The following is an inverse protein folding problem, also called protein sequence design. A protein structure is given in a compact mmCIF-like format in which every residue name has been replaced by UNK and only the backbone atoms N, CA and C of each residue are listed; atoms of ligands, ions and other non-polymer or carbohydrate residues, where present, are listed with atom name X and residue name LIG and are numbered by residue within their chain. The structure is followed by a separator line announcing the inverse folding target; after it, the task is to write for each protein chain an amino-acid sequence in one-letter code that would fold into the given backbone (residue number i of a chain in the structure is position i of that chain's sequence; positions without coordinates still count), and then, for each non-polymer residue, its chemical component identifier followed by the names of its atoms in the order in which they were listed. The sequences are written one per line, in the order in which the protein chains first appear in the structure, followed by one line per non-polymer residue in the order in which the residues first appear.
data_IF_703519287986
#
_entry.id   IF_703519287986
#
_cell.length_a   1.000
_cell.length_b   1.000
_cell.length_c   1.000
_cell.angle_alpha   90.00
_cell.angle_beta   90.00
_cell.angle_gamma   90.00
#
_symmetry.space_group_name_H-M   'P 1'
#
loop_
_entity.id
_entity.type
_entity.pdbx_description
1 polymer ?
#
# COMPACT_ATOMS: atom_id res chain seq x y z
N UNK A 1 -26.26 2.74 -26.85
CA UNK A 1 -25.16 3.42 -27.79
C UNK A 1 -23.71 3.88 -26.64
N UNK A 2 -23.05 4.07 -27.23
CA UNK A 2 -22.05 5.75 -26.18
C UNK A 2 -23.26 6.86 -26.17
N UNK A 3 -23.70 7.41 -27.18
CA UNK A 3 -24.29 8.71 -27.20
C UNK A 3 -25.67 8.72 -26.42
N UNK A 4 -26.23 7.74 -26.00
CA UNK A 4 -27.29 7.79 -24.76
C UNK A 4 -26.77 7.18 -23.69
N UNK A 5 -25.39 7.49 -23.76
CA UNK A 5 -24.72 7.28 -22.22
C UNK A 5 -24.44 8.49 -22.14
N UNK A 6 -23.87 9.04 -22.71
CA UNK A 6 -23.52 10.38 -22.39
C UNK A 6 -25.01 11.37 -22.60
N UNK A 7 -25.70 11.07 -22.87
CA UNK A 7 -27.22 12.23 -22.81
C UNK A 7 -27.56 11.95 -21.09
N UNK A 8 -27.46 10.55 -20.80
CA UNK A 8 -27.74 10.21 -19.43
C UNK A 8 -26.61 11.00 -18.59
N UNK A 9 -25.38 10.75 -18.47
CA UNK A 9 -24.53 11.33 -17.52
C UNK A 9 -25.16 12.66 -17.25
N UNK A 10 -25.00 13.47 -18.74
CA UNK A 10 -25.45 15.21 -18.59
C UNK A 10 -26.90 15.54 -17.82
N UNK A 11 -27.90 14.28 -17.79
CA UNK A 11 -28.62 14.36 -16.93
C UNK A 11 -28.76 14.46 -15.57
N UNK A 12 -27.78 13.22 -15.31
CA UNK A 12 -27.47 13.19 -14.02
C UNK A 12 -27.24 14.30 -13.06
N UNK A 13 -25.94 14.67 -13.80
CA UNK A 13 -25.50 16.39 -13.31
C UNK A 13 -26.07 17.39 -13.23
N UNK A 14 -27.39 17.15 -14.11
CA UNK A 14 -28.10 18.30 -14.20
C UNK A 14 -28.87 18.19 -13.18
N UNK A 15 -29.50 17.11 -12.43
CA UNK A 15 -30.29 16.41 -11.30
C UNK A 15 -29.59 16.57 -10.00
N UNK A 16 -28.06 16.63 -9.70
CA UNK A 16 -27.37 16.31 -8.85
C UNK A 16 -27.71 17.19 -7.94
N UNK A 17 -27.98 19.07 -7.94
CA UNK A 17 -28.52 20.00 -7.19
C UNK A 17 -29.69 19.40 -6.75
N UNK A 18 -30.67 18.48 -7.22
CA UNK A 18 -32.18 18.29 -6.08
C UNK A 18 -31.54 16.84 -5.71
N UNK A 19 -30.52 16.30 -6.01
CA UNK A 19 -30.34 15.60 -5.46
C UNK A 19 -29.72 15.26 -3.84
N UNK A 20 -28.93 16.46 -4.15
CA UNK A 20 -27.75 16.69 -3.12
C UNK A 20 -28.59 17.24 -1.69
N UNK A 21 -29.44 18.52 -2.70
CA UNK A 21 -30.07 19.29 -1.17
C UNK A 21 -31.70 18.09 -0.46
N UNK A 22 -32.05 17.16 -1.24
CA UNK A 22 -32.39 16.69 -0.65
C UNK A 22 -32.42 15.05 0.40
N UNK A 23 -31.13 14.42 0.01
CA UNK A 23 -29.93 13.93 0.83
C UNK A 23 -29.42 14.79 2.24
N UNK A 24 -29.08 16.19 1.95
CA UNK A 24 -29.04 16.54 3.11
C UNK A 24 -30.43 17.57 3.89
N UNK A 25 -31.29 17.06 3.35
CA UNK A 25 -32.66 17.20 4.34
C UNK A 25 -32.91 16.53 4.65
N UNK A 26 -33.21 15.11 4.04
CA UNK A 26 -33.29 13.99 4.92
C UNK A 26 -32.34 13.73 6.21
N UNK A 27 -30.92 14.02 5.68
CA UNK A 27 -30.15 13.46 7.24
C UNK A 27 -30.79 14.71 8.13
N UNK A 28 -31.03 15.96 7.85
CA UNK A 28 -31.13 17.06 8.95
C UNK A 28 -32.24 16.53 9.69
N UNK A 29 -33.36 16.30 9.25
CA UNK A 29 -35.00 16.28 9.39
C UNK A 29 -34.88 15.29 10.49
N UNK A 30 -34.14 14.08 10.36
CA UNK A 30 -34.07 13.27 11.50
C UNK A 30 -32.43 12.78 11.70
N UNK A 31 -31.93 13.89 12.28
CA UNK A 31 -30.58 13.50 12.68
C UNK A 31 -30.58 12.01 13.92
N UNK A 32 -30.50 11.26 13.77
CA UNK A 32 -30.05 9.97 14.74
C UNK A 32 -30.25 8.23 14.24
N UNK A 33 -31.05 8.16 13.62
CA UNK A 33 -31.41 6.56 13.52
C UNK A 33 -30.05 6.35 12.29
N UNK A 34 -29.06 5.17 12.80
CA UNK A 34 -27.99 4.68 12.33
C UNK A 34 -28.16 4.09 10.61
N UNK A 35 -29.51 3.60 10.66
CA UNK A 35 -30.27 3.17 9.62
C UNK A 35 -30.31 3.90 8.95
N UNK A 36 -30.62 5.16 9.06
CA UNK A 36 -30.90 6.41 7.80
C UNK A 36 -29.92 7.04 7.30
N UNK A 37 -29.22 7.11 8.44
CA UNK A 37 -27.26 7.63 7.91
C UNK A 37 -26.55 6.94 6.67
N UNK A 38 -26.52 5.61 7.63
CA UNK A 38 -26.05 4.17 6.32
C UNK A 38 -27.01 4.43 5.10
N UNK A 39 -28.65 5.08 4.88
CA UNK A 39 -29.00 4.83 3.72
C UNK A 39 -28.72 6.18 2.87
N UNK A 40 -28.68 6.92 3.44
CA UNK A 40 -28.24 8.61 2.88
C UNK A 40 -26.74 8.25 2.61
N UNK A 41 -26.09 7.96 3.14
CA UNK A 41 -24.80 7.67 2.57
C UNK A 41 -24.67 6.84 1.58
N UNK A 42 -25.27 5.36 1.45
CA UNK A 42 -25.01 4.45 0.28
C UNK A 42 -25.87 5.35 -0.96
N UNK A 43 -26.87 6.35 -0.44
CA UNK A 43 -27.53 6.69 -1.76
C UNK A 43 -26.86 7.25 -2.67
N UNK A 44 -25.90 8.44 -1.50
CA UNK A 44 -25.21 9.93 -1.77
C UNK A 44 -23.96 8.62 -2.37
N UNK A 45 -22.83 7.39 -1.89
CA UNK A 45 -22.04 6.98 -2.70
C UNK A 45 -22.83 6.49 -3.54
N UNK A 46 -23.57 6.16 -4.36
CA UNK A 46 -23.86 5.33 -5.27
C UNK A 46 -24.34 6.50 -6.07
N UNK A 47 -25.01 7.69 -6.38
CA UNK A 47 -24.96 8.65 -7.06
C UNK A 47 -23.58 9.49 -7.20
N UNK A 48 -22.46 9.39 -6.70
CA UNK A 48 -20.76 9.67 -6.89
C UNK A 48 -20.32 9.09 -7.85
N UNK A 49 -20.75 7.25 -7.87
CA UNK A 49 -20.22 5.69 -8.90
C UNK A 49 -20.68 6.44 -10.30
N UNK A 50 -22.41 6.85 -10.24
CA UNK A 50 -22.82 7.27 -11.21
C UNK A 50 -22.03 8.17 -12.50
N UNK A 51 -21.00 8.95 -11.58
CA UNK A 51 -20.53 10.43 -12.41
C UNK A 51 -18.87 9.93 -12.82
N UNK A 52 -18.82 8.97 -12.59
CA UNK A 52 -17.31 8.69 -13.00
C UNK A 52 -16.78 8.33 -14.29
N UNK A 53 -18.09 8.06 -15.17
CA UNK A 53 -17.72 8.10 -16.66
C UNK A 53 -18.25 9.23 -17.46
N UNK A 54 -19.05 10.22 -16.88
CA UNK A 54 -19.62 11.36 -17.25
C UNK A 54 -18.69 12.90 -17.19
N UNK A 55 -17.63 12.88 -16.15
CA UNK A 55 -16.43 13.64 -15.10
C UNK A 55 -15.16 13.47 -16.31
N UNK A 56 -15.03 12.37 -16.49
CA UNK A 56 -13.53 11.90 -17.35
C UNK A 56 -13.63 12.87 -18.54
N UNK A 57 -14.41 13.29 -18.95
CA UNK A 57 -14.75 14.17 -20.21
C UNK A 57 -13.80 15.31 -20.15
N UNK A 58 -12.63 15.63 -20.76
CA UNK A 58 -11.69 17.02 -20.45
C UNK A 58 -12.77 18.16 -20.96
N UNK A 59 -13.10 18.69 -19.84
CA UNK A 59 -13.67 20.38 -20.22
C UNK A 59 -11.99 21.38 -20.48
N UNK A 60 -12.61 22.06 -21.18
CA UNK A 60 -11.54 22.95 -21.16
C UNK A 60 -11.51 24.17 -20.17
N UNK A 61 -12.36 23.90 -19.04
CA UNK A 61 -12.48 24.62 -17.79
C UNK A 61 -11.54 24.23 -16.68
N UNK A 62 -10.80 24.52 -16.00
CA UNK A 62 -9.85 23.90 -14.72
C UNK A 62 -10.88 24.10 -14.15
N UNK A 63 -12.12 23.86 -13.77
CA UNK A 63 -12.91 23.57 -12.75
C UNK A 63 -14.42 23.22 -13.24
N UNK A 64 -14.16 21.95 -13.27
CA UNK A 64 -15.45 21.39 -12.77
C UNK A 64 -16.78 21.55 -11.77
N UNK A 65 -18.03 22.28 -12.27
CA UNK A 65 -19.40 22.76 -11.45
C UNK A 65 -19.45 21.61 -10.28
N UNK A 66 -19.47 20.30 -10.39
CA UNK A 66 -19.69 18.90 -10.04
C UNK A 66 -18.89 18.99 -8.74
N UNK A 67 -17.68 18.71 -8.89
CA UNK A 67 -16.66 19.31 -8.06
C UNK A 67 -16.53 20.06 -6.64
N UNK A 68 -16.98 21.39 -7.46
CA UNK A 68 -16.88 22.56 -6.65
C UNK A 68 -18.17 22.43 -5.74
N UNK A 69 -19.43 21.92 -6.32
CA UNK A 69 -20.61 21.84 -5.47
C UNK A 69 -20.34 20.52 -4.65
N UNK A 70 -19.60 19.64 -4.44
CA UNK A 70 -19.42 18.17 -3.75
C UNK A 70 -18.28 18.90 -2.87
N UNK A 71 -17.58 19.77 -3.14
CA UNK A 71 -16.92 20.22 -1.90
C UNK A 71 -17.21 21.24 -0.61
N UNK A 72 -18.41 21.57 -1.19
CA UNK A 72 -19.51 22.24 -0.22
C UNK A 72 -20.73 21.08 0.23
N UNK A 73 -20.68 20.38 -0.07
CA UNK A 73 -21.71 19.23 0.38
C UNK A 73 -21.36 19.13 1.86
N UNK A 74 -21.99 19.58 3.24
CA UNK A 74 -22.18 18.59 4.08
C UNK A 74 -22.30 17.09 4.12
N UNK A 75 -22.90 15.86 3.38
CA UNK A 75 -22.75 15.01 3.54
C UNK A 75 -21.04 14.18 3.32
N UNK A 76 -20.37 15.11 2.42
CA UNK A 76 -19.14 14.52 1.77
C UNK A 76 -18.26 14.44 3.62
N UNK A 77 -18.45 15.98 3.87
CA UNK A 77 -17.48 16.15 5.52
C UNK A 77 -18.17 14.97 6.09
N UNK A 78 -19.60 14.81 5.99
CA UNK A 78 -20.00 13.94 7.16
C UNK A 78 -19.53 12.03 6.71
N UNK A 79 -18.98 11.89 5.45
CA UNK A 79 -18.32 10.77 5.41
C UNK A 79 -17.06 10.89 5.86
N UNK A 80 -16.46 11.77 5.42
CA UNK A 80 -15.01 11.66 6.00
C UNK A 80 -15.05 11.70 7.40
N UNK A 81 -15.71 11.76 8.05
CA UNK A 81 -16.17 12.18 10.03
C UNK A 81 -16.11 10.46 10.15
N UNK A 82 -17.57 10.06 9.70
CA UNK A 82 -17.70 8.95 9.99
C UNK A 82 -17.01 7.48 9.46
N UNK A 83 -16.02 7.83 8.50
CA UNK A 83 -14.84 7.03 8.19
C UNK A 83 -14.27 6.69 9.48
N UNK A 84 -14.26 7.14 10.95
CA UNK A 84 -13.31 6.49 11.98
C UNK A 84 -13.99 6.65 13.02
N UNK A 85 -15.54 6.07 12.58
CA UNK A 85 -16.51 5.76 13.40
C UNK A 85 -16.20 4.42 14.49
N UNK A 86 -16.55 4.30 15.19
CA UNK A 86 -16.42 3.06 16.28
C UNK A 86 -17.46 1.87 15.68
N UNK A 87 -18.67 2.41 15.01
CA UNK A 87 -19.59 1.72 14.38
C UNK A 87 -19.72 1.17 12.83
N UNK A 88 -19.36 -0.15 12.83
CA UNK A 88 -18.79 -0.72 11.73
C UNK A 88 -19.72 -0.58 10.38
N UNK A 89 -21.02 -0.54 10.65
CA UNK A 89 -21.96 -0.42 9.29
C UNK A 89 -21.47 1.03 8.71
N UNK A 90 -21.50 1.67 9.85
CA UNK A 90 -21.18 3.34 9.11
C UNK A 90 -19.81 3.62 8.80
N UNK A 91 -18.97 3.11 9.39
CA UNK A 91 -17.63 3.03 8.97
C UNK A 91 -17.81 2.25 7.38
N UNK A 92 -18.04 1.65 7.07
CA UNK A 92 -18.22 0.38 5.74
C UNK A 92 -19.06 1.66 4.54
N UNK A 93 -20.05 2.07 4.91
CA UNK A 93 -20.89 3.15 4.40
C UNK A 93 -19.91 4.33 3.85
N UNK A 94 -18.94 4.76 4.89
CA UNK A 94 -18.19 5.75 4.74
C UNK A 94 -17.05 6.01 3.54
N UNK A 95 -16.43 4.46 4.18
CA UNK A 95 -15.26 3.98 2.89
C UNK A 95 -15.79 4.31 1.64
N UNK A 96 -16.90 3.47 1.38
CA UNK A 96 -17.21 3.28 -0.06
C UNK A 96 -17.57 4.91 -0.50
N UNK A 97 -18.20 5.62 -0.11
CA UNK A 97 -18.28 7.00 -0.54
C UNK A 97 -16.95 7.83 -0.61
N UNK A 98 -16.01 7.39 0.26
CA UNK A 98 -14.59 8.01 0.25
C UNK A 98 -13.67 7.76 -0.73
N UNK A 99 -14.20 6.05 -0.92
CA UNK A 99 -13.24 5.86 -2.47
C UNK A 99 -14.08 6.09 -3.78
N UNK A 100 -15.65 5.99 -3.98
CA UNK A 100 -16.13 6.92 -4.85
C UNK A 100 -15.67 8.25 -5.09
N UNK A 101 -15.07 9.25 -3.96
CA UNK A 101 -14.46 10.52 -3.91
C UNK A 101 -13.43 10.21 -4.51
N UNK A 102 -12.09 9.22 -4.35
CA UNK A 102 -10.59 8.94 -5.61
C UNK A 102 -11.33 9.24 -6.58
N UNK A 103 -12.06 8.36 -6.86
CA UNK A 103 -12.19 7.54 -8.23
C UNK A 103 -12.99 8.89 -8.99
N UNK A 104 -13.20 9.90 -8.17
CA UNK A 104 -13.61 11.26 -8.87
C UNK A 104 -12.42 12.65 -8.93
N UNK A 105 -11.30 12.17 -8.84
CA UNK A 105 -10.43 12.87 -7.98
C UNK A 105 -8.89 12.69 -8.49
N UNK A 106 -9.14 12.12 -9.48
CA UNK A 106 -8.13 11.57 -10.20
C UNK A 106 -6.75 12.80 -10.71
N UNK A 107 -7.20 14.11 -11.12
CA UNK A 107 -6.97 15.10 -11.29
C UNK A 107 -6.20 16.06 -10.12
N UNK A 108 -4.95 16.82 -9.65
CA UNK A 108 -4.69 17.23 -8.62
C UNK A 108 -4.54 18.79 -9.24
N UNK A 109 -6.06 19.39 -8.70
CA UNK A 109 -6.16 20.60 -9.02
C UNK A 109 -6.69 21.80 -7.96
N UNK A 110 -6.82 22.57 -8.09
CA UNK A 110 -7.11 23.88 -7.14
C UNK A 110 -8.99 23.34 -6.24
N UNK A 111 -9.49 22.58 -6.94
CA UNK A 111 -10.83 22.17 -6.78
C UNK A 111 -10.54 21.08 -5.93
N UNK A 112 -9.86 20.10 -6.46
CA UNK A 112 -9.94 18.39 -6.23
C UNK A 112 -8.72 18.81 -4.90
N UNK A 113 -7.25 19.31 -4.72
CA UNK A 113 -6.76 19.21 -3.66
C UNK A 113 -7.07 19.41 -2.52
N UNK A 114 -8.35 19.91 -1.63
CA UNK A 114 -8.87 20.40 -0.31
C UNK A 114 -9.50 19.14 -0.20
N UNK A 115 -10.31 18.36 -1.43
CA UNK A 115 -10.88 17.40 -1.21
C UNK A 115 -9.99 16.19 -1.10
N UNK A 116 -9.35 15.96 -1.56
CA UNK A 116 -8.24 15.14 -0.95
C UNK A 116 -7.27 14.57 0.01
N UNK A 117 -7.54 16.13 0.44
CA UNK A 117 -6.76 16.35 1.52
C UNK A 117 -7.32 15.78 2.63
N UNK A 118 -8.85 16.25 2.90
CA UNK A 118 -9.81 15.49 3.72
C UNK A 118 -9.62 14.32 3.89
N UNK A 119 -9.91 13.79 3.15
CA UNK A 119 -10.06 12.16 2.42
C UNK A 119 -8.94 11.61 3.22
N UNK A 120 -7.68 12.22 2.95
CA UNK A 120 -6.16 11.58 2.93
C UNK A 120 -6.50 11.45 4.69
N UNK A 121 -7.14 12.82 5.65
CA UNK A 121 -6.73 12.98 7.06
C UNK A 121 -8.07 11.84 7.38
N UNK A 122 -9.16 11.76 6.68
CA UNK A 122 -10.38 10.81 7.21
C UNK A 122 -9.64 9.21 6.94
N UNK A 123 -8.79 9.25 6.49
CA UNK A 123 -7.94 7.70 6.41
C UNK A 123 -6.98 7.74 7.45
N UNK A 124 -6.49 8.27 7.41
CA UNK A 124 -5.58 8.99 9.00
C UNK A 124 -6.18 8.19 10.29
N UNK A 125 -7.35 9.45 10.27
CA UNK A 125 -8.13 8.62 11.43
C UNK A 125 -8.72 7.34 11.73
N UNK A 126 -9.16 6.69 10.60
CA UNK A 126 -9.52 5.03 10.55
C UNK A 126 -7.71 4.60 11.04
N UNK A 127 -6.86 4.61 10.41
CA UNK A 127 -5.47 4.01 11.28
C UNK A 127 -5.30 3.95 12.22
N UNK A 128 -5.77 5.60 12.57
CA UNK A 128 -5.79 5.49 14.33
C UNK A 128 -6.61 5.00 15.62
N UNK A 129 -8.07 4.71 14.75
CA UNK A 129 -9.04 4.12 15.12
C UNK A 129 -8.42 2.34 15.38
N UNK A 130 -7.98 2.11 14.33
CA UNK A 130 -7.51 0.56 14.19
C UNK A 130 -6.06 0.19 15.25
N UNK A 131 -5.43 1.11 15.03
CA UNK A 131 -4.23 0.99 15.97
C UNK A 131 -4.75 0.82 17.98
N UNK A 132 -6.26 1.37 17.78
CA UNK A 132 -6.46 1.68 19.74
C UNK A 132 -7.66 0.19 19.75
N UNK A 133 -8.10 -0.60 18.30
CA UNK A 133 -8.63 -1.75 18.39
C UNK A 133 -7.83 -3.02 19.20
N UNK A 134 -8.51 -3.76 19.87
CA UNK A 134 -8.02 -5.12 20.64
C UNK A 134 -7.83 -6.13 18.96
N UNK A 135 -6.72 -7.00 19.22
CA UNK A 135 -6.35 -7.76 18.43
C UNK A 135 -7.69 -8.72 18.49
N UNK A 136 -8.08 -8.91 19.56
CA UNK A 136 -9.30 -10.10 19.55
C UNK A 136 -10.44 -9.73 18.72
N UNK A 137 -10.69 -8.50 18.30
CA UNK A 137 -11.91 -7.61 17.97
C UNK A 137 -12.56 -8.45 16.63
N UNK A 138 -13.37 -9.01 16.68
CA UNK A 138 -14.25 -9.43 15.71
C UNK A 138 -14.67 -8.55 14.21
N UNK A 139 -14.89 -7.11 14.91
CA UNK A 139 -14.34 -5.97 13.88
C UNK A 139 -13.28 -5.88 13.29
N UNK A 140 -12.23 -5.90 13.84
CA UNK A 140 -10.83 -5.15 13.41
C UNK A 140 -10.29 -5.83 12.19
N UNK A 141 -11.05 -7.07 11.53
CA UNK A 141 -10.57 -7.73 10.24
C UNK A 141 -11.19 -6.83 9.19
N UNK A 142 -12.18 -5.81 9.30
CA UNK A 142 -13.42 -5.48 8.29
C UNK A 142 -12.92 -4.14 8.40
N UNK A 143 -12.59 -3.22 9.61
CA UNK A 143 -12.08 -2.06 9.22
C UNK A 143 -10.50 -1.85 8.97
N UNK A 144 -9.71 -2.90 8.81
CA UNK A 144 -8.78 -3.28 8.22
C UNK A 144 -8.69 -3.51 6.40
N UNK A 145 -9.68 -3.99 6.09
CA UNK A 145 -10.18 -4.13 4.45
C UNK A 145 -10.50 -3.12 4.31
N UNK A 146 -11.59 -2.08 4.74
CA UNK A 146 -11.76 -1.13 4.38
C UNK A 146 -10.68 0.06 4.15
N UNK A 147 -9.53 0.23 5.13
CA UNK A 147 -8.45 1.36 5.31
C UNK A 147 -7.55 0.17 4.68
N UNK A 148 -7.11 -0.50 3.99
CA UNK A 148 -6.53 -1.35 2.80
C UNK A 148 -7.01 -1.07 1.51
N UNK A 149 -7.96 -1.14 1.50
CA UNK A 149 -8.74 -0.69 0.29
C UNK A 149 -8.87 0.62 -0.09
N UNK A 150 -9.03 1.44 0.20
CA UNK A 150 -8.65 2.93 0.94
C UNK A 150 -6.96 3.80 -0.12
N UNK A 151 -6.26 2.69 0.63
CA UNK A 151 -5.21 2.42 0.59
C UNK A 151 -4.22 2.47 -0.47
N UNK A 152 -5.08 1.19 -1.49
CA UNK A 152 -4.85 0.61 -2.79
C UNK A 152 -5.32 1.69 -3.37
N UNK A 153 -6.37 2.33 -3.83
CA UNK A 153 -6.46 3.71 -4.35
C UNK A 153 -6.08 4.69 -4.32
N UNK A 154 -5.25 5.13 -3.07
CA UNK A 154 -4.51 6.41 -2.81
C UNK A 154 -3.03 6.14 -3.04
N UNK A 155 -2.86 4.68 -3.19
CA UNK A 155 -1.07 4.34 -3.64
C UNK A 155 -1.20 4.49 -5.62
N UNK A 156 -2.57 4.30 -6.05
CA UNK A 156 -2.24 4.32 -7.25
C UNK A 156 -2.40 5.38 -8.15
N UNK A 157 -3.26 6.60 -7.38
CA UNK A 157 -2.70 7.91 -7.86
C UNK A 157 -2.63 9.10 -7.40
N UNK A 158 -3.32 9.02 -5.83
CA UNK A 158 -3.33 10.57 -5.30
C UNK A 158 -1.82 10.45 -4.54
N UNK A 159 -1.38 9.30 -3.83
CA UNK A 159 -0.29 9.96 -2.53
C UNK A 159 1.04 10.65 -3.97
N UNK A 160 1.18 9.85 -4.81
CA UNK A 160 2.39 10.39 -5.78
C UNK A 160 2.07 12.08 -6.31
N UNK A 161 0.56 12.35 -6.66
CA UNK A 161 0.22 13.40 -7.13
C UNK A 161 0.62 14.48 -6.18
N UNK A 162 0.26 14.49 -4.15
CA UNK A 162 0.83 14.91 -3.72
C UNK A 162 2.23 15.29 -3.27
N UNK A 163 2.66 13.69 -3.50
CA UNK A 163 4.23 13.87 -2.96
C UNK A 163 5.04 14.83 -3.99
N UNK A 164 4.56 14.88 -4.93
CA UNK A 164 5.03 15.51 -6.19
C UNK A 164 4.82 16.70 -6.40
N UNK A 165 3.74 17.45 -5.90
CA UNK A 165 2.85 18.69 -5.92
C UNK A 165 4.36 19.44 -5.04
N UNK A 166 5.04 18.59 -4.21
CA UNK A 166 5.97 19.64 -2.80
C UNK A 166 5.69 20.84 -2.13
N UNK A 167 4.58 20.40 -1.84
CA UNK A 167 3.81 21.49 -0.53
C UNK A 167 4.64 21.06 0.92
N UNK A 168 5.37 21.68 1.62
CA UNK A 168 5.89 21.14 2.63
C UNK A 168 4.78 21.13 3.95
N UNK A 169 3.58 21.94 3.98
CA UNK A 169 2.29 22.18 4.70
C UNK A 169 1.66 20.26 4.51
N UNK A 170 1.92 20.12 3.43
CA UNK A 170 1.14 18.37 3.17
C UNK A 170 2.01 17.29 3.88
N UNK A 171 3.42 17.69 4.19
CA UNK A 171 4.50 16.36 4.66
C UNK A 171 3.71 15.38 5.57
N UNK A 172 3.27 16.25 6.75
CA UNK A 172 2.50 15.28 7.60
C UNK A 172 1.67 14.06 7.24
N UNK A 173 0.63 14.94 6.47
CA UNK A 173 -0.03 14.26 5.59
C UNK A 173 0.26 13.26 5.22
N UNK A 174 0.96 13.14 4.27
CA UNK A 174 1.61 11.75 3.50
C UNK A 174 2.27 11.38 4.62
N UNK A 175 2.96 11.16 5.87
CA UNK A 175 3.48 10.64 6.65
C UNK A 175 2.60 9.99 7.57
N UNK A 176 1.23 10.58 7.68
CA UNK A 176 0.03 9.70 8.03
C UNK A 176 -0.46 8.82 7.61
N UNK A 177 -0.58 8.56 5.90
CA UNK A 177 -0.80 7.54 5.13
C UNK A 177 -0.13 6.89 5.20
N UNK A 178 1.02 7.28 4.71
CA UNK A 178 2.46 6.45 5.18
C UNK A 178 2.50 5.57 6.48
N UNK A 179 2.22 5.82 7.29
CA UNK A 179 2.40 5.23 8.67
C UNK A 179 0.98 3.86 8.63
N UNK A 180 0.16 4.55 8.10
CA UNK A 180 -1.82 3.60 8.01
C UNK A 180 -1.47 2.36 7.45
N UNK A 181 -0.29 2.43 5.93
CA UNK A 181 0.23 1.49 4.81
C UNK A 181 1.05 0.90 5.93
N UNK A 182 2.00 1.10 6.54
CA UNK A 182 2.91 0.49 7.79
C UNK A 182 2.09 -0.81 8.64
N UNK A 183 0.95 0.12 9.43
CA UNK A 183 0.15 -0.26 10.16
C UNK A 183 0.11 -1.78 9.42
N UNK A 184 -0.78 -1.78 8.26
CA UNK A 184 -2.11 -2.82 7.75
C UNK A 184 -0.48 -3.98 7.70
N UNK A 185 0.63 -4.09 7.57
CA UNK A 185 1.87 -4.99 7.23
C UNK A 185 1.81 -5.42 8.84
N UNK A 186 1.57 -4.58 9.76
CA UNK A 186 2.20 -5.74 11.19
C UNK A 186 0.59 -5.81 11.71
N UNK A 187 -0.44 -6.13 10.79
CA UNK A 187 -1.55 -6.27 11.05
C UNK A 187 -1.48 -8.22 11.48
N UNK A 188 -0.33 -8.62 10.31
CA UNK A 188 -0.28 -9.92 10.38
C UNK A 188 -1.00 -10.87 10.28
N UNK A 189 -2.31 -11.09 9.35
CA UNK A 189 -3.40 -11.43 9.23
C UNK A 189 -3.41 -11.92 7.47
N UNK A 190 -3.36 -13.01 6.99
CA UNK A 190 -3.81 -13.98 5.76
C UNK A 190 -4.68 -12.96 4.68
N UNK A 191 -6.27 -13.29 5.76
CA UNK A 191 -7.05 -12.56 5.13
C UNK A 191 -6.79 -10.79 4.28
N UNK A 192 -6.10 -10.79 4.95
CA UNK A 192 -5.62 -8.93 4.15
C UNK A 192 -4.72 -9.19 3.54
N UNK A 193 -3.68 -10.20 3.57
CA UNK A 193 -2.21 -10.47 2.63
C UNK A 193 -1.79 -9.71 2.07
N UNK A 194 -2.61 -9.71 0.26
CA UNK A 194 -1.94 -8.48 -0.51
C UNK A 194 -2.89 -7.62 -0.33
N UNK A 195 -4.44 -7.29 0.20
CA UNK A 195 -4.95 -5.83 -0.08
C UNK A 195 -3.81 -4.95 0.93
N UNK A 196 -3.35 -5.57 2.21
CA UNK A 196 -2.38 -5.02 3.08
C UNK A 196 -1.15 -4.16 2.55
N UNK A 197 -0.80 -4.91 1.16
CA UNK A 197 0.32 -4.47 0.13
C UNK A 197 -0.04 -4.06 -1.05
N UNK A 198 -0.98 -3.84 -1.61
CA UNK A 198 -1.85 -3.22 -2.46
C UNK A 198 -1.17 -1.55 -2.57
N UNK A 199 -1.08 -0.41 -2.15
CA UNK A 199 -0.70 0.58 -1.57
C UNK A 199 1.02 0.44 -2.33
N UNK A 200 1.65 -0.40 -1.75
CA UNK A 200 2.95 -0.46 -2.58
C UNK A 200 3.42 -0.71 -3.55
N UNK A 201 2.28 -1.91 -3.81
CA UNK A 201 2.47 -2.43 -5.10
C UNK A 201 2.33 -1.19 -6.24
N UNK A 202 0.80 -0.71 -6.10
CA UNK A 202 0.69 0.31 -7.18
C UNK A 202 1.03 1.41 -7.21
N UNK A 203 2.15 1.94 -5.78
CA UNK A 203 3.35 2.48 -5.94
C UNK A 203 4.38 2.46 -6.83
N UNK A 204 4.57 1.28 -7.01
CA UNK A 204 5.54 0.46 -7.35
C UNK A 204 5.29 0.26 -9.77
N UNK A 205 4.17 -0.39 -9.29
CA UNK A 205 3.62 -0.62 -11.02
C UNK A 205 3.30 1.05 -11.71
N UNK A 206 2.84 1.98 -10.80
CA UNK A 206 2.14 2.94 -11.91
C UNK A 206 3.10 3.66 -11.79
N UNK A 207 4.34 4.45 -10.96
CA UNK A 207 5.19 5.14 -10.80
C UNK A 207 6.99 4.48 -11.34
N UNK A 208 7.41 3.01 -11.45
CA UNK A 208 8.31 3.10 -11.15
C UNK A 208 8.27 1.51 -12.47
N UNK A 209 7.82 1.83 -13.35
CA UNK A 209 7.81 0.11 -14.20
C UNK A 209 8.63 0.34 -15.29
N UNK A 210 9.51 -1.01 -15.40
CA UNK A 210 10.55 -1.01 -15.99
C UNK A 210 10.89 -0.51 -17.59
N UNK A 211 12.15 -0.30 -18.03
CA UNK A 211 12.39 0.12 -19.34
C UNK A 211 11.35 -0.27 -20.72
N UNK A 212 11.29 -1.60 -20.26
CA UNK A 212 10.24 -2.41 -21.20
C UNK A 212 8.79 -2.48 -20.80
N UNK A 213 8.31 -2.48 -20.32
CA UNK A 213 6.72 -2.23 -19.70
C UNK A 213 6.31 -0.74 -20.44
N UNK A 214 7.38 0.44 -20.05
CA UNK A 214 7.11 1.98 -20.52
C UNK A 214 7.40 1.83 -22.01
N UNK A 215 8.20 1.02 -22.83
CA UNK A 215 8.15 0.89 -24.18
C UNK A 215 6.93 0.08 -24.64
N UNK A 216 6.32 -0.79 -23.88
CA UNK A 216 4.75 -1.69 -24.33
C UNK A 216 3.74 -0.13 -24.16
N UNK A 217 3.77 0.69 -23.34
CA UNK A 217 2.96 2.01 -22.84
C UNK A 217 2.28 2.72 -24.19
N UNK A 218 3.90 3.11 -24.75
CA UNK A 218 3.92 3.98 -25.44
C UNK A 218 3.14 3.81 -27.24
N UNK A 219 2.15 3.02 -27.14
CA UNK A 219 1.23 2.59 -28.29
C UNK A 219 2.22 2.12 -29.76
N UNK A 220 1.67 1.62 -30.58
CA UNK A 220 1.94 1.40 -31.93
C UNK A 220 3.32 1.90 -32.60
N UNK A 221 3.84 1.55 -33.23
CA UNK A 221 5.14 2.05 -33.92
C UNK A 221 4.87 3.06 -35.31
N UNK A 222 4.13 3.85 -35.32
CA UNK A 222 3.65 5.12 -36.14
C UNK A 222 4.35 6.07 -35.93
N UNK A 223 4.96 6.34 -34.17
CA UNK A 223 5.83 7.85 -34.24
C UNK A 223 7.10 7.68 -34.71
N UNK A 224 7.20 9.14 -34.91
CA UNK A 224 8.82 9.01 -35.54
C UNK A 224 10.05 8.64 -34.04
N UNK A 225 10.74 8.07 -34.36
CA UNK A 225 11.92 7.54 -33.87
C UNK A 225 12.29 8.47 -32.85
N UNK A 226 13.05 9.61 -33.47
CA UNK A 226 13.23 10.78 -32.45
C UNK A 226 12.09 11.17 -30.99
N UNK A 227 11.04 11.03 -31.66
CA UNK A 227 9.76 11.86 -30.71
C UNK A 227 9.71 11.48 -29.62
N UNK A 228 9.60 9.66 -30.22
CA UNK A 228 9.80 8.11 -29.19
C UNK A 228 10.75 8.04 -28.01
N UNK A 229 12.27 8.29 -28.41
CA UNK A 229 13.00 8.60 -27.53
C UNK A 229 13.35 9.44 -26.94
N UNK A 230 13.10 10.36 -27.31
CA UNK A 230 12.57 12.05 -26.40
C UNK A 230 11.76 11.65 -25.60
N UNK A 231 10.69 11.35 -25.74
CA UNK A 231 9.63 10.61 -24.68
C UNK A 231 10.21 9.97 -23.35
N UNK A 232 10.76 9.04 -23.90
CA UNK A 232 11.59 7.58 -23.43
C UNK A 232 12.48 7.96 -22.26
N UNK A 233 13.03 9.14 -22.95
CA UNK A 233 14.42 9.84 -22.15
C UNK A 233 13.63 10.95 -20.88
N UNK A 234 12.61 11.47 -21.17
CA UNK A 234 11.77 12.38 -20.10
C UNK A 234 11.18 11.48 -19.30
N UNK A 235 10.74 10.33 -19.80
CA UNK A 235 9.93 9.38 -18.85
C UNK A 235 10.74 8.63 -17.39
N UNK A 236 12.28 8.77 -18.48
CA UNK A 236 13.59 7.89 -17.74
C UNK A 236 13.56 9.18 -16.62
N UNK A 237 13.89 10.30 -16.95
CA UNK A 237 14.17 11.49 -16.14
C UNK A 237 13.59 11.52 -14.95
N UNK A 238 12.11 11.60 -15.14
CA UNK A 238 11.12 11.65 -14.59
C UNK A 238 10.87 10.58 -13.40
N UNK A 239 11.55 9.30 -13.84
CA UNK A 239 11.22 8.05 -13.08
C UNK A 239 12.35 8.27 -12.08
N UNK A 240 13.20 8.13 -12.90
CA UNK A 240 14.53 8.53 -11.87
C UNK A 240 14.61 9.62 -10.23
N UNK A 241 13.79 11.21 -11.11
CA UNK A 241 13.43 12.28 -9.95
C UNK A 241 12.33 11.67 -9.22
N UNK A 242 11.21 10.56 -9.40
CA UNK A 242 10.32 10.10 -8.61
C UNK A 242 10.84 9.43 -8.01
N UNK A 243 12.11 8.74 -8.10
CA UNK A 243 12.71 7.06 -7.22
C UNK A 243 13.33 7.93 -5.90
N UNK A 244 13.80 8.96 -6.19
CA UNK A 244 14.49 9.77 -4.98
C UNK A 244 13.62 9.78 -4.01
N UNK A 245 12.06 10.00 -3.91
CA UNK A 245 11.14 9.97 -2.84
C UNK A 245 10.80 9.04 -2.73
N UNK A 246 10.61 7.91 -3.31
CA UNK A 246 10.07 6.44 -2.84
C UNK A 246 11.01 5.73 -2.10
N UNK A 247 12.26 5.79 -2.43
CA UNK A 247 13.43 4.80 -1.81
C UNK A 247 13.43 5.09 -0.47
N UNK A 248 13.54 5.79 0.42
CA UNK A 248 13.35 5.95 1.73
C UNK A 248 11.90 5.59 2.39
N UNK A 249 10.86 5.55 1.89
CA UNK A 249 9.23 4.98 1.78
C UNK A 249 9.74 3.62 2.09
N UNK A 250 9.94 2.94 0.95
CA UNK A 250 10.67 1.66 0.97
C UNK A 250 11.39 1.07 1.61
N UNK A 251 12.43 1.86 1.87
CA UNK A 251 13.24 0.95 2.73
C UNK A 251 12.44 0.87 4.24
N UNK A 252 11.73 1.40 5.15
CA UNK A 252 10.65 1.59 5.83
C UNK A 252 9.84 0.87 5.59
N UNK A 253 9.32 0.85 4.25
CA UNK A 253 8.51 -0.51 4.22
C UNK A 253 9.20 -1.83 4.30
N UNK A 254 10.21 -1.97 3.86
CA UNK A 254 11.25 -3.27 3.85
C UNK A 254 11.68 -3.76 5.31
N UNK A 255 11.94 -2.64 6.24
CA UNK A 255 12.23 -2.66 7.82
C UNK A 255 11.24 -3.66 8.38
N UNK A 256 9.76 -3.27 8.01
CA UNK A 256 8.27 -3.08 8.63
C UNK A 256 8.42 -4.90 8.20
N UNK A 257 8.52 -5.04 6.44
CA UNK A 257 8.01 -6.33 6.19
C UNK A 257 9.34 -7.31 6.91
N UNK A 258 10.79 -6.92 7.23
CA UNK A 258 11.72 -7.75 8.01
C UNK A 258 11.44 -7.98 9.56
N UNK A 259 10.28 -6.66 10.31
CA UNK A 259 9.88 -7.55 11.33
C UNK A 259 8.68 -8.26 11.28
N UNK A 260 7.79 -8.26 10.54
CA UNK A 260 6.76 -9.33 10.34
C UNK A 260 7.07 -9.96 10.02
N UNK A 261 7.84 -10.75 9.00
CA UNK A 261 8.19 -11.93 8.75
C UNK A 261 8.54 -12.97 9.75
N UNK A 262 8.88 -12.45 11.09
CA UNK A 262 9.42 -12.79 12.02
C UNK A 262 8.43 -13.45 12.71
N UNK A 263 8.57 -15.02 13.05
CA UNK A 263 7.94 -16.33 13.97
C UNK A 263 8.13 -15.78 15.10
N UNK A 264 6.73 -15.67 16.22
CA UNK A 264 7.01 -15.62 17.41
C UNK A 264 7.96 -16.13 18.08
N UNK A 265 8.56 -16.04 18.94
CA UNK A 265 9.55 -16.50 19.81
C UNK A 265 9.11 -17.72 20.46
N UNK A 266 7.42 -17.87 21.01
CA UNK A 266 6.79 -18.77 21.79
C UNK A 266 5.22 -19.07 21.00
N UNK A 267 5.44 -19.78 19.87
CA UNK A 267 3.93 -19.68 19.30
C UNK A 267 2.89 -20.00 20.09
N UNK A 268 1.72 -19.33 20.13
CA UNK A 268 0.95 -20.08 21.07
C UNK A 268 -0.15 -21.26 20.50
N UNK A 269 -1.03 -21.82 21.20
CA UNK A 269 -0.97 -23.29 20.64
C UNK A 269 -2.27 -23.25 19.80
N UNK A 270 -2.73 -22.12 19.31
CA UNK A 270 -3.63 -21.38 18.61
C UNK A 270 -2.97 -20.58 16.57
N UNK A 271 -1.64 -20.60 16.47
CA UNK A 271 -0.72 -20.18 15.53
C UNK A 271 -0.51 -21.47 14.99
N UNK A 272 -1.15 -20.88 13.58
CA UNK A 272 -1.34 -21.78 12.41
C UNK A 272 0.43 -21.06 11.74
N UNK A 273 1.20 -22.11 11.32
CA UNK A 273 2.38 -21.80 11.06
C UNK A 273 2.16 -21.76 8.99
N UNK A 274 1.19 -22.70 8.64
CA UNK A 274 0.94 -22.77 7.49
C UNK A 274 0.16 -21.81 6.72
N UNK A 275 -0.50 -20.79 7.75
CA UNK A 275 -1.34 -19.41 7.73
C UNK A 275 0.04 -18.56 7.44
N UNK A 276 0.61 -18.85 8.15
CA UNK A 276 1.95 -17.63 8.84
C UNK A 276 2.81 -17.61 7.46
N UNK A 277 3.17 -18.71 6.84
CA UNK A 277 3.46 -19.11 5.84
C UNK A 277 3.58 -18.88 4.71
N UNK A 278 2.11 -19.00 4.43
CA UNK A 278 0.78 -18.14 3.34
C UNK A 278 1.15 -16.90 3.17
N UNK A 279 1.43 -15.86 4.36
CA UNK A 279 1.38 -14.56 4.27
C UNK A 279 2.76 -14.43 3.85
N UNK A 280 3.82 -15.39 4.32
CA UNK A 280 5.78 -14.42 4.34
C UNK A 280 5.91 -14.88 2.60
N UNK A 281 4.70 -15.61 1.72
CA UNK A 281 5.06 -15.89 0.43
C UNK A 281 4.75 -14.67 0.30
N UNK A 282 3.91 -13.70 0.76
CA UNK A 282 3.46 -12.63 -0.20
C UNK A 282 4.11 -11.55 0.36
N UNK A 283 4.94 -11.31 1.60
CA UNK A 283 5.48 -11.00 1.99
C UNK A 283 7.00 -10.60 1.05
N UNK A 284 7.34 -12.05 0.32
CA UNK A 284 8.71 -12.40 -0.41
C UNK A 284 8.44 -11.71 -1.45
N UNK A 285 6.99 -11.73 -2.21
CA UNK A 285 7.11 -11.03 -3.58
C UNK A 285 6.86 -9.73 -3.19
N UNK A 286 6.72 -8.81 -2.34
CA UNK A 286 6.64 -7.37 -2.10
C UNK A 286 8.17 -7.40 -1.67
N UNK A 287 9.02 -7.77 -1.14
CA UNK A 287 10.33 -7.11 -1.04
C UNK A 287 11.42 -7.85 -1.79
N UNK A 288 10.91 -8.83 -3.03
CA UNK A 288 11.63 -8.71 -4.14
C UNK A 288 11.69 -7.63 -4.82
N UNK A 289 10.27 -7.30 -5.20
CA UNK A 289 9.98 -5.83 -5.74
C UNK A 289 10.58 -4.70 -5.56
N UNK A 290 9.86 -4.89 -4.06
CA UNK A 290 10.47 -3.45 -3.59
C UNK A 290 12.52 -3.22 -3.95
N UNK A 291 13.38 -4.61 -4.17
CA UNK A 291 14.64 -4.26 -4.55
C UNK A 291 14.58 -3.39 -6.28
N UNK A 292 13.69 -3.43 -6.88
CA UNK A 292 13.83 -2.90 -7.72
C UNK A 292 13.75 -0.92 -6.96
N UNK A 293 13.46 -0.53 -6.29
CA UNK A 293 13.47 0.85 -5.87
C UNK A 293 14.48 0.79 -4.85
N UNK A 294 14.96 0.03 -3.92
CA UNK A 294 16.49 0.54 -3.14
C UNK A 294 17.01 -0.19 -3.03
N UNK A 295 17.61 -0.92 -4.04
CA UNK A 295 18.55 -1.69 -4.39
C UNK A 295 18.69 -2.84 -3.65
N UNK A 296 18.86 -4.07 -4.19
CA UNK A 296 19.16 -5.43 -3.58
C UNK A 296 19.87 -5.61 -2.68
N UNK A 297 21.20 -4.86 -3.03
CA UNK A 297 22.57 -4.57 -1.92
C UNK A 297 22.31 -3.65 -0.66
N UNK A 298 21.37 -2.98 -0.79
CA UNK A 298 21.23 -2.03 0.58
C UNK A 298 19.92 -3.20 1.45
N UNK A 299 18.99 -4.13 0.89
CA UNK A 299 18.49 -5.01 1.79
C UNK A 299 19.74 -6.54 2.06
N UNK A 300 20.43 -6.93 1.44
CA UNK A 300 21.59 -7.70 1.26
C UNK A 300 22.43 -7.15 3.29
N UNK A 301 23.13 -5.93 2.46
CA UNK A 301 23.52 -5.41 3.64
C UNK A 301 23.28 -5.00 5.22
N UNK A 302 22.12 -5.16 5.09
CA UNK A 302 21.16 -4.65 5.97
C UNK A 302 20.85 -6.41 6.65
N UNK A 303 20.60 -7.31 6.21
CA UNK A 303 20.77 -8.42 6.57
C UNK A 303 22.17 -9.04 7.24
N UNK A 304 22.69 -8.65 6.12
CA UNK A 304 24.40 -8.69 7.20
C UNK A 304 24.79 -8.23 8.35
N UNK A 305 24.47 -7.06 8.66
CA UNK A 305 24.64 -6.41 9.83
C UNK A 305 23.99 -7.31 10.70
N UNK A 306 22.82 -7.35 10.75
CA UNK A 306 21.59 -7.94 12.03
C UNK A 306 22.26 -9.15 11.88
N UNK A 307 22.42 -10.75 11.05
CA UNK A 307 22.74 -11.69 11.38
C UNK A 307 24.39 -11.32 12.19
N UNK A 308 25.00 -10.45 11.54
CA UNK A 308 26.38 -10.66 12.42
C UNK A 308 25.84 -10.24 13.86
N UNK A 309 25.44 -9.66 14.02
CA UNK A 309 25.32 -9.28 15.42
C UNK A 309 24.66 -10.55 16.28
N UNK A 310 23.74 -10.90 15.38
CA UNK A 310 23.07 -12.30 16.40
C UNK A 310 24.33 -13.24 16.26
N UNK A 311 25.21 -13.53 15.70
CA UNK A 311 26.34 -14.22 15.89
C UNK A 311 27.25 -14.09 17.29
N UNK A 312 27.53 -12.65 17.59
CA UNK A 312 28.25 -11.98 18.56
C UNK A 312 27.10 -12.06 19.76
N UNK A 313 25.93 -11.83 20.09
CA UNK A 313 25.03 -12.20 20.81
C UNK A 313 25.31 -13.37 21.55
N UNK A 314 25.40 -14.69 20.93
CA UNK A 314 25.83 -15.77 21.05
C UNK A 314 26.10 -16.22 22.38
N UNK A 315 27.27 -14.87 22.80
CA UNK A 315 28.07 -15.16 24.08
C UNK A 315 27.86 -14.51 25.63
N UNK A 316 26.38 -13.77 25.41
CA UNK A 316 25.69 -13.35 26.57
C UNK A 316 24.54 -13.77 26.72
N UNK A 317 24.10 -15.18 25.86
CA UNK A 317 22.71 -15.54 26.19
C UNK A 317 21.13 -15.21 25.59
N UNK A 318 21.71 -14.34 24.90
CA UNK A 318 20.68 -13.52 24.29
C UNK A 318 20.01 -13.73 23.45
N UNK A 319 20.35 -14.85 22.90
CA UNK A 319 20.06 -15.74 21.75
C UNK A 319 18.35 -15.57 21.13
N UNK A 320 17.90 -15.17 19.95
CA UNK A 320 17.02 -15.29 19.67
C UNK A 320 16.41 -16.07 18.40
N UNK A 321 16.67 -17.15 18.39
CA UNK A 321 16.43 -18.19 17.10
C UNK A 321 15.56 -17.17 15.55
N UNK A 322 14.13 -16.59 16.14
CA UNK A 322 13.45 -16.18 15.16
C UNK A 322 13.62 -15.12 14.32
N UNK A 323 14.45 -14.24 15.29
CA UNK A 323 15.23 -13.02 14.24
C UNK A 323 16.32 -13.68 13.48
N UNK A 324 17.08 -14.45 13.38
CA UNK A 324 18.14 -15.33 12.47
C UNK A 324 17.32 -16.01 11.79
N UNK A 325 16.43 -16.83 11.95
CA UNK A 325 15.41 -17.43 10.53
C UNK A 325 14.77 -16.02 10.35
N UNK A 326 14.42 -14.90 10.70
CA UNK A 326 13.89 -13.93 9.39
C UNK A 326 14.68 -13.30 8.52
N UNK A 327 15.92 -13.43 9.50
CA UNK A 327 17.21 -12.78 8.16
C UNK A 327 17.51 -13.65 7.90
N UNK A 328 17.56 -15.19 7.50
CA UNK A 328 17.86 -16.21 6.49
C UNK A 328 17.05 -15.96 5.65
N UNK A 329 15.51 -15.72 5.95
CA UNK A 329 14.60 -16.00 5.27
C UNK A 329 14.80 -14.54 3.67
N UNK A 330 15.00 -13.55 4.80
CA UNK A 330 14.96 -12.29 3.67
C UNK A 330 16.40 -12.15 2.87
N UNK A 331 17.58 -12.94 3.14
CA UNK A 331 18.50 -13.34 2.34
C UNK A 331 18.31 -14.47 1.20
N UNK A 332 17.54 -15.32 1.49
CA UNK A 332 17.04 -15.82 0.47
C UNK A 332 15.93 -15.78 -0.49
N UNK A 333 15.12 -14.69 0.35
CA UNK A 333 14.19 -13.88 -0.89
C UNK A 333 14.61 -13.30 -1.82
N UNK A 334 15.98 -12.42 -1.50
CA UNK A 334 16.71 -10.85 -2.11
C UNK A 334 17.52 -12.04 -3.10
N UNK A 335 18.12 -13.00 -2.62
CA UNK A 335 19.44 -12.97 -2.75
C UNK A 335 19.52 -13.81 -4.65
N UNK A 336 18.29 -13.84 -4.97
CA UNK A 336 18.14 -14.30 -6.68
C UNK A 336 18.02 -12.72 -7.57
N UNK A 337 17.84 -11.71 -6.58
CA UNK A 337 18.47 -10.48 -7.55
C UNK A 337 19.41 -9.75 -7.84
N UNK A 338 20.92 -10.88 -6.70
CA UNK A 338 21.99 -9.99 -7.03
C UNK A 338 22.76 -10.98 -8.08
N UNK A 339 23.65 -10.28 -8.86
CA UNK A 339 24.45 -10.76 -9.91
C UNK A 339 25.30 -12.07 -9.08
N UNK A 340 24.99 -12.86 -10.16
CA UNK A 340 26.27 -14.30 -9.45
C UNK A 340 27.81 -14.09 -9.40
N UNK A 341 27.98 -14.26 -8.49
CA UNK A 341 29.25 -14.01 -7.82
C UNK A 341 29.61 -12.32 -7.89
N UNK A 342 28.91 -11.48 -7.63
CA UNK A 342 29.07 -10.04 -7.69
C UNK A 342 29.01 -9.40 -6.50
N UNK A 343 27.86 -10.09 -5.53
CA UNK A 343 28.02 -9.45 -4.04
C UNK A 343 28.98 -9.73 -3.38
N UNK A 344 29.21 -8.96 -1.96
CA UNK A 344 30.27 -8.84 -1.09
C UNK A 344 29.90 -9.24 0.30
N UNK A 345 28.20 -9.72 0.11
CA UNK A 345 27.34 -10.35 1.06
C UNK A 345 26.82 -12.00 1.38
N UNK A 346 26.81 -12.50 0.24
CA UNK A 346 26.31 -14.12 0.31
C UNK A 346 27.36 -14.88 0.59
N UNK A 347 28.27 -14.85 0.07
CA UNK A 347 29.83 -15.80 0.79
C UNK A 347 30.10 -15.34 1.71
N UNK A 348 30.38 -14.32 2.53
CA UNK A 348 30.35 -14.33 4.17
C UNK A 348 29.44 -14.75 4.99
N UNK A 349 28.16 -14.41 4.56
CA UNK A 349 27.39 -15.11 5.02
C UNK A 349 27.19 -16.84 5.05
N UNK A 350 27.57 -17.30 4.26
CA UNK A 350 27.72 -18.57 4.00
C UNK A 350 28.60 -19.15 4.71
N UNK A 351 29.55 -18.29 5.19
CA UNK A 351 30.97 -19.05 5.71
C UNK A 351 30.56 -18.80 7.19
N UNK A 352 29.58 -17.56 7.65
CA UNK A 352 28.88 -17.34 9.38
C UNK A 352 27.51 -18.27 9.00
N UNK A 353 26.62 -18.86 8.65
CA UNK A 353 25.96 -20.14 8.89
C UNK A 353 26.38 -21.44 10.26
N UNK A 354 27.69 -21.89 9.86
CA UNK A 354 28.02 -22.85 10.71
C UNK A 354 28.34 -22.66 12.13
N UNK A 355 28.47 -21.12 12.54
CA UNK A 355 28.77 -20.60 13.81
C UNK A 355 27.56 -19.90 14.58
N UNK A 356 26.10 -19.81 13.32
CA UNK A 356 25.23 -19.29 14.44
C UNK A 356 24.57 -20.16 15.80
N UNK A 357 24.03 -19.75 16.36
CA UNK A 357 23.73 -20.27 17.54
C UNK A 357 22.30 -21.30 16.48
N UNK A 358 22.17 -22.45 17.48
CA UNK A 358 21.42 -23.05 16.99
C UNK A 358 20.05 -23.66 17.91
N UNK A 359 18.95 -23.57 18.05
CA UNK A 359 18.30 -24.58 19.34
C UNK A 359 18.49 -26.01 19.18
N UNK A 360 18.24 -26.94 20.22
CA UNK A 360 18.88 -28.04 19.59
C UNK A 360 17.77 -28.97 18.94
N UNK A 361 16.47 -28.74 19.11
CA UNK A 361 14.94 -29.24 18.99
C UNK A 361 14.34 -28.13 19.00
N UNK A 362 12.81 -28.52 18.01
CA UNK A 362 11.74 -27.69 18.56
C UNK A 362 11.32 -27.28 17.48
N UNK A 363 10.72 -26.51 17.24
CA UNK A 363 9.99 -25.49 15.58
C UNK A 363 11.38 -24.48 15.36
N UNK A 364 11.65 -23.76 16.48
CA UNK A 364 12.57 -23.00 15.74
C UNK A 364 14.32 -23.64 15.23
N UNK A 365 14.30 -25.18 15.56
CA UNK A 365 15.52 -25.81 15.41
C UNK A 365 15.21 -26.32 14.00
N UNK A 366 14.28 -26.93 13.36
CA UNK A 366 13.31 -27.04 12.35
C UNK A 366 13.46 -25.84 11.41
N UNK A 367 12.30 -24.66 11.42
CA UNK A 367 12.97 -23.06 10.88
C UNK A 367 14.00 -22.67 10.27
N UNK A 368 14.95 -22.73 11.29
CA UNK A 368 16.47 -22.15 10.81
C UNK A 368 17.52 -23.25 10.00
N UNK A 369 16.84 -24.41 10.58
CA UNK A 369 17.64 -25.39 9.36
C UNK A 369 17.01 -25.96 8.09
N UNK A 370 16.08 -25.37 7.64
CA UNK A 370 15.23 -25.10 6.40
C UNK A 370 15.27 -23.61 6.01
N UNK A 371 15.65 -22.53 6.29
CA UNK A 371 16.15 -21.62 5.75
C UNK A 371 17.74 -21.60 5.44
N UNK A 372 18.90 -22.29 6.77
CA UNK A 372 20.05 -22.81 6.05
C UNK A 372 19.67 -23.90 4.83
N UNK A 373 19.26 -24.75 4.76
CA UNK A 373 19.51 -25.45 3.73
C UNK A 373 18.88 -24.60 2.56
N UNK A 374 17.85 -23.87 2.65
CA UNK A 374 17.41 -23.00 1.38
C UNK A 374 18.52 -22.18 1.08
N UNK A 375 19.24 -21.62 1.65
CA UNK A 375 20.57 -20.52 1.56
C UNK A 375 21.96 -21.47 0.47
N UNK A 376 22.03 -22.14 1.54
CA UNK A 376 23.26 -23.33 0.80
C UNK A 376 22.38 -23.98 -0.63
N UNK A 377 21.35 -24.22 -1.20
CA UNK A 377 20.39 -24.80 -2.36
C UNK A 377 20.90 -23.65 -3.10
N UNK A 378 20.47 -22.78 -2.71
CA UNK A 378 20.32 -21.16 -3.46
C UNK A 378 21.78 -20.87 -4.32
N UNK A 379 22.75 -21.27 -3.08
CA UNK A 379 24.56 -20.99 -3.45
C UNK A 379 24.94 -21.63 -4.17
N UNK A 380 24.21 -23.60 -4.13
CA UNK A 380 24.98 -24.51 -5.04
C UNK A 380 24.69 -24.04 -6.93
N UNK A 381 23.91 -23.34 -7.13
CA UNK A 381 22.83 -22.75 -8.32
C UNK A 381 24.02 -21.42 -8.41
N UNK A 382 24.24 -20.49 -7.38
CA UNK A 382 24.88 -18.99 -7.33
C UNK A 382 25.95 -19.12 -7.99
N UNK A 383 27.15 -19.76 -7.57
CA UNK A 383 28.53 -20.36 -7.81
C UNK A 383 29.06 -21.09 -8.91
N UNK A 384 27.14 -21.80 -9.78
CA UNK A 384 27.58 -22.51 -10.72
C UNK A 384 27.56 -21.85 -12.23
N UNK A 385 27.28 -20.24 -12.14
CA UNK A 385 26.93 -19.94 -12.91
C UNK A 385 28.21 -18.59 -13.49
#
# INVERSE_FOLDING_TARGET
TPVRRAKFGDKMLAETPFVFETLTKLHDTAPGTKELECRVLKCFGAWLCGQWGVIAMPSESYQHPFLQRLATNPLLHLAFERLASTDLDVCSVSADVVSQVFGLTDELDCTTEPILAWAFEAVVRLAQTIRQMSRDSLDLLEYCKALSRLLGEIGEVHFPNFLYAKSPERQPLLEGVKDAALLMISVQNVELGEAALDFWYNLLSHHLCTPEQAAAELGPDDEDPAMKAERLERAHQQRQFQRLFLVPLYKQMVQVLAVSARFPEQPGPDFDIEEFARLREQYAISLTEACVVVGHEWVLQMVKGDLTKCAQETSTGAFKWNEVEANLFLLTTVAPRAPAGGDDVIPPMLQLLPTLPYPPTGAGALLMRAGAGRLIHYTAGYLGT
#
